data_IF_505717182803
#
_entry.id   IF_505717182803
#
_cell.length_a   1.000
_cell.length_b   1.000
_cell.length_c   1.000
_cell.angle_alpha   90.00
_cell.angle_beta   90.00
_cell.angle_gamma   90.00
#
_symmetry.space_group_name_H-M   'P 1'
#
loop_
_entity.id
_entity.type
_entity.pdbx_description
1 polymer ?
#
# COMPACT_ATOMS: atom_id res chain seq x y z
N UNK A 1 10.33 -25.11 -15.80
CA UNK A 1 10.22 -25.37 -13.92
C UNK A 1 8.85 -24.32 -13.21
N UNK A 2 10.19 -22.84 -13.52
CA UNK A 2 9.12 -21.93 -12.80
C UNK A 2 7.02 -21.85 -13.18
N UNK A 3 7.28 -22.15 -14.08
CA UNK A 3 5.44 -22.07 -15.13
C UNK A 3 5.27 -23.09 -14.32
N UNK A 4 5.54 -24.39 -14.20
CA UNK A 4 4.99 -25.67 -13.25
C UNK A 4 5.01 -25.63 -11.79
N UNK A 5 5.40 -24.71 -11.34
CA UNK A 5 5.38 -24.53 -9.83
C UNK A 5 3.89 -22.82 -9.70
N UNK A 6 4.09 -22.53 -10.43
CA UNK A 6 3.15 -21.34 -10.24
C UNK A 6 1.82 -22.37 -11.03
N UNK A 7 1.39 -23.19 -11.94
CA UNK A 7 0.43 -23.91 -12.09
C UNK A 7 -0.11 -24.97 -11.00
N UNK A 8 0.98 -25.27 -10.53
CA UNK A 8 0.46 -26.35 -9.12
C UNK A 8 0.14 -25.73 -8.40
N UNK A 9 0.58 -24.09 -7.67
CA UNK A 9 0.15 -23.65 -6.54
C UNK A 9 -1.23 -23.18 -6.63
N UNK A 10 -1.51 -22.57 -8.31
CA UNK A 10 -2.95 -22.07 -8.54
C UNK A 10 -4.06 -23.39 -8.30
N UNK A 11 -3.70 -24.72 -8.84
CA UNK A 11 -4.69 -25.55 -9.00
C UNK A 11 -4.77 -26.05 -7.52
N UNK A 12 -3.51 -25.67 -6.36
CA UNK A 12 -4.00 -26.23 -5.10
C UNK A 12 -4.23 -25.48 -4.74
N UNK A 13 -4.60 -23.86 -4.71
CA UNK A 13 -5.53 -23.28 -4.10
C UNK A 13 -7.03 -22.79 -4.59
N UNK A 14 -6.79 -23.26 -5.97
CA UNK A 14 -8.38 -23.39 -6.71
C UNK A 14 -8.71 -24.45 -6.06
N UNK A 15 -8.52 -25.74 -6.09
CA UNK A 15 -9.10 -26.72 -5.69
C UNK A 15 -9.67 -26.86 -4.15
N UNK A 16 -8.55 -26.02 -3.41
CA UNK A 16 -8.72 -25.43 -1.47
C UNK A 16 -10.41 -25.00 -1.45
N UNK A 17 -10.23 -24.03 -2.76
CA UNK A 17 -11.10 -23.35 -2.54
C UNK A 17 -12.81 -23.67 -3.01
N UNK A 18 -12.88 -24.56 -3.90
CA UNK A 18 -14.16 -25.19 -4.34
C UNK A 18 -14.92 -25.86 -3.33
N UNK A 19 -14.27 -26.37 -1.81
CA UNK A 19 -14.87 -26.91 -1.11
C UNK A 19 -15.57 -25.76 -0.32
N UNK A 20 -14.90 -24.85 0.05
CA UNK A 20 -15.62 -23.56 0.32
C UNK A 20 -16.84 -23.00 0.17
N UNK A 21 -16.55 -22.97 -1.55
CA UNK A 21 -17.26 -22.21 -2.54
C UNK A 21 -18.55 -23.38 -2.42
N UNK A 22 -18.27 -24.76 -2.17
CA UNK A 22 -19.58 -25.75 -1.88
C UNK A 22 -20.45 -25.74 -0.57
N UNK A 23 -19.74 -25.44 0.16
CA UNK A 23 -20.04 -25.57 1.95
C UNK A 23 -21.17 -24.23 1.75
N UNK A 24 -20.41 -22.90 1.56
CA UNK A 24 -20.71 -21.05 2.16
C UNK A 24 -21.41 -20.60 0.92
N UNK A 25 -21.14 -20.88 -0.32
CA UNK A 25 -21.67 -20.68 -1.55
C UNK A 25 -21.27 -19.23 -1.64
N UNK A 26 -21.86 -18.47 -2.82
CA UNK A 26 -21.59 -16.82 -2.83
C UNK A 26 -22.18 -15.85 -1.40
N UNK A 27 -22.95 -16.44 -0.60
CA UNK A 27 -22.97 -15.63 0.85
C UNK A 27 -21.26 -15.58 1.07
N UNK A 28 -20.36 -16.38 1.50
CA UNK A 28 -18.88 -16.44 1.56
C UNK A 28 -18.25 -15.01 1.31
N UNK A 29 -18.29 -14.66 0.47
CA UNK A 29 -17.85 -13.46 -0.21
C UNK A 29 -18.65 -12.08 0.20
N UNK A 30 -19.65 -12.01 1.01
CA UNK A 30 -20.57 -10.98 0.87
C UNK A 30 -20.66 -10.94 2.58
N UNK A 31 -21.03 -12.28 3.22
CA UNK A 31 -21.33 -12.42 4.89
C UNK A 31 -19.37 -11.60 5.47
N UNK A 32 -19.83 -11.10 6.59
CA UNK A 32 -18.64 -10.47 7.43
C UNK A 32 -18.49 -11.26 8.44
N UNK A 33 -19.55 -11.99 8.82
CA UNK A 33 -19.60 -13.28 10.29
C UNK A 33 -18.06 -13.99 9.94
N UNK A 34 -17.56 -14.33 11.32
CA UNK A 34 -16.70 -15.27 11.49
C UNK A 34 -17.19 -15.81 12.44
N UNK A 35 -17.39 -16.66 12.93
CA UNK A 35 -17.82 -17.34 13.90
C UNK A 35 -17.36 -18.92 13.68
N UNK A 36 -16.19 -19.51 14.37
CA UNK A 36 -15.28 -20.92 14.22
C UNK A 36 -16.57 -21.83 15.03
N UNK A 37 -17.19 -21.39 16.52
CA UNK A 37 -18.10 -21.95 16.89
C UNK A 37 -19.40 -22.53 16.37
N UNK A 38 -19.81 -21.55 15.41
CA UNK A 38 -21.14 -22.42 14.72
C UNK A 38 -20.85 -22.44 13.44
N UNK A 39 -19.76 -22.57 13.28
CA UNK A 39 -18.78 -22.68 11.73
C UNK A 39 -19.48 -22.45 10.65
N UNK A 40 -19.29 -20.91 11.18
CA UNK A 40 -19.86 -19.87 9.99
C UNK A 40 -18.61 -18.78 9.49
N UNK A 41 -18.54 -18.57 8.40
CA UNK A 41 -17.22 -18.12 8.08
C UNK A 41 -17.82 -17.20 6.99
N UNK A 42 -17.19 -15.66 6.53
CA UNK A 42 -17.43 -14.41 5.75
C UNK A 42 -16.12 -14.35 5.09
N UNK A 43 -15.68 -13.77 3.67
CA UNK A 43 -14.94 -13.28 3.56
C UNK A 43 -14.56 -11.56 3.65
N UNK A 44 -16.47 -11.04 3.74
CA UNK A 44 -16.75 -10.06 3.22
C UNK A 44 -15.89 -9.27 4.21
N UNK A 45 -15.58 -8.89 5.15
CA UNK A 45 -14.94 -7.97 6.46
C UNK A 45 -13.19 -7.65 5.53
N UNK A 46 -12.60 -9.30 5.03
CA UNK A 46 -11.70 -9.51 4.70
C UNK A 46 -11.45 -8.44 3.53
N UNK A 47 -12.15 -8.93 2.80
CA UNK A 47 -12.89 -8.28 0.71
C UNK A 47 -12.15 -6.63 1.55
N UNK A 48 -13.70 -6.34 2.32
CA UNK A 48 -13.31 -4.41 2.04
C UNK A 48 -12.32 -4.00 3.02
N UNK A 49 -11.73 -4.79 4.02
CA UNK A 49 -10.65 -4.54 4.92
C UNK A 49 -9.78 -3.93 3.69
N UNK A 50 -9.39 -5.03 2.71
CA UNK A 50 -8.12 -5.05 1.40
C UNK A 50 -8.54 -3.96 0.88
N UNK A 51 -9.65 -3.38 0.17
CA UNK A 51 -9.91 -2.82 -0.90
C UNK A 51 -9.97 -1.28 -0.13
N UNK A 52 -10.19 -1.13 1.23
CA UNK A 52 -10.20 -0.07 1.55
C UNK A 52 -8.91 0.86 1.98
N UNK A 53 -8.03 -0.24 2.89
CA UNK A 53 -6.73 0.24 2.78
C UNK A 53 -5.86 0.37 1.73
N UNK A 54 -5.52 -0.63 0.84
CA UNK A 54 -5.29 -0.45 -0.83
C UNK A 54 -5.80 0.96 -0.96
N UNK A 55 -7.06 0.87 -1.75
CA UNK A 55 -7.60 2.48 -1.97
C UNK A 55 -6.77 3.44 -1.42
N UNK A 56 -7.01 3.56 -0.22
CA UNK A 56 -6.35 4.57 0.66
C UNK A 56 -5.21 4.67 0.41
N UNK A 57 -4.26 3.85 0.65
CA UNK A 57 -2.75 4.07 0.52
C UNK A 57 -2.34 4.01 -0.88
N UNK A 58 -2.76 3.61 -2.16
CA UNK A 58 -2.86 4.38 -3.09
C UNK A 58 -2.85 5.71 -3.36
N UNK A 59 -4.07 6.45 -3.02
CA UNK A 59 -4.40 7.19 -3.13
C UNK A 59 -2.93 8.54 -2.40
N UNK A 60 -2.47 8.44 -1.24
CA UNK A 60 -1.44 9.10 -0.82
C UNK A 60 -0.18 8.35 -1.61
N UNK A 61 -0.06 7.39 -1.81
CA UNK A 61 1.78 6.69 -2.15
C UNK A 61 1.74 7.06 -3.52
N UNK A 62 0.69 6.74 -4.45
CA UNK A 62 0.84 8.00 -5.45
C UNK A 62 1.67 8.95 -5.66
N UNK A 63 0.96 10.02 -5.63
CA UNK A 63 0.93 11.45 -5.62
C UNK A 63 2.59 11.17 -4.31
N UNK A 64 3.11 11.18 -3.50
CA UNK A 64 4.41 11.20 -3.35
C UNK A 64 5.29 10.60 -3.80
N UNK A 65 5.18 9.24 -4.10
CA UNK A 65 6.24 8.43 -5.11
C UNK A 65 6.36 9.49 -6.44
N UNK A 66 5.23 9.65 -7.17
CA UNK A 66 6.17 10.30 -8.36
C UNK A 66 6.60 11.85 -8.07
N UNK A 67 5.85 12.69 -7.30
CA UNK A 67 6.64 13.67 -6.36
C UNK A 67 8.20 13.46 -6.19
N UNK A 68 8.65 12.36 -5.20
CA UNK A 68 9.79 11.78 -5.02
C UNK A 68 10.50 11.40 -6.34
N UNK A 69 10.31 10.71 -7.38
CA UNK A 69 10.76 10.46 -8.77
C UNK A 69 11.06 11.67 -9.78
N UNK A 70 9.88 12.63 -9.65
CA UNK A 70 10.58 13.70 -10.13
C UNK A 70 11.53 14.75 -9.60
N UNK A 71 11.38 14.96 -7.98
CA UNK A 71 12.36 15.12 -6.98
C UNK A 71 13.95 14.61 -7.43
N UNK A 72 13.97 13.32 -7.64
CA UNK A 72 15.01 12.79 -8.17
C UNK A 72 15.77 12.48 -9.41
N UNK A 73 14.90 12.57 -10.45
CA UNK A 73 14.93 12.62 -11.90
C UNK A 73 15.55 14.74 -12.18
N UNK A 74 14.71 15.35 -11.96
CA UNK A 74 14.41 16.96 -12.42
C UNK A 74 15.34 17.94 -11.73
N UNK A 75 16.65 18.65 -12.40
CA UNK A 75 17.35 19.20 -11.99
C UNK A 75 16.85 20.50 -10.50
N UNK A 76 15.67 19.80 -10.08
CA UNK A 76 15.22 20.93 -8.98
C UNK A 76 16.15 21.33 -7.74
N UNK A 77 16.74 20.19 -7.09
CA UNK A 77 17.37 20.14 -5.81
C UNK A 77 18.62 19.83 -6.24
N UNK A 78 19.55 20.30 -5.13
CA UNK A 78 21.67 20.14 -5.64
C UNK A 78 21.12 17.79 -5.78
N UNK A 79 22.29 18.13 -6.67
CA UNK A 79 23.01 16.58 -6.81
C UNK A 79 22.98 15.78 -5.67
N UNK A 80 23.56 16.49 -4.62
CA UNK A 80 23.95 15.55 -3.43
C UNK A 80 22.93 14.91 -2.62
N UNK A 81 21.83 15.86 -2.01
CA UNK A 81 20.46 15.63 -1.97
C UNK A 81 19.38 14.55 -2.48
N UNK A 82 19.67 14.87 -4.25
CA UNK A 82 19.25 14.06 -5.05
C UNK A 82 19.37 12.59 -4.48
N UNK A 83 20.71 12.48 -4.86
CA UNK A 83 21.72 11.28 -4.67
C UNK A 83 21.22 10.88 -2.92
N UNK A 84 21.08 11.44 -1.94
CA UNK A 84 20.41 10.66 -0.54
C UNK A 84 19.61 10.19 -0.72
N UNK A 85 18.19 11.05 -1.55
CA UNK A 85 17.15 11.27 -1.37
C UNK A 85 16.98 9.33 -1.85
N UNK A 86 17.29 9.45 -3.44
CA UNK A 86 17.56 7.86 -4.56
C UNK A 86 17.88 6.69 -3.56
N UNK A 87 19.48 6.83 -2.85
CA UNK A 87 19.50 5.84 -2.21
C UNK A 87 18.56 5.53 -0.86
N UNK A 88 18.27 6.13 -0.66
CA UNK A 88 17.00 5.95 0.75
C UNK A 88 15.83 5.61 0.33
N UNK A 89 15.32 5.67 -0.71
CA UNK A 89 14.30 4.60 -1.37
C UNK A 89 14.70 3.64 -1.65
N UNK A 90 16.04 3.45 -2.40
CA UNK A 90 16.25 1.88 -2.71
C UNK A 90 16.55 1.19 -1.40
N UNK A 91 17.00 1.73 0.07
CA UNK A 91 17.12 0.92 1.12
C UNK A 91 15.56 0.15 1.64
N UNK A 92 14.60 1.05 1.81
CA UNK A 92 13.55 1.17 2.10
C UNK A 92 12.76 0.22 1.14
N UNK A 93 13.00 -0.31 0.05
CA UNK A 93 12.76 -1.10 -1.07
C UNK A 93 13.42 -2.62 -0.72
N UNK A 94 14.67 -2.55 -0.10
CA UNK A 94 15.25 -3.74 0.56
C UNK A 94 14.24 -3.89 1.62
N UNK A 95 14.01 -3.61 2.46
CA UNK A 95 13.23 -3.93 4.05
C UNK A 95 12.50 -4.88 3.50
N UNK A 96 12.42 -5.90 3.96
CA UNK A 96 11.88 -7.11 3.59
C UNK A 96 9.98 -6.77 4.60
N UNK A 97 8.59 -7.09 3.89
CA UNK A 97 7.31 -6.25 4.18
C UNK A 97 6.96 -7.16 5.69
N UNK A 98 7.53 -7.92 5.75
CA UNK A 98 6.99 -8.47 7.19
C UNK A 98 8.01 -7.76 8.21
N UNK A 99 8.69 -7.40 8.20
CA UNK A 99 10.08 -6.61 9.68
C UNK A 99 9.22 -5.13 9.03
N UNK A 100 8.87 -4.42 8.56
CA UNK A 100 7.77 -3.65 7.97
C UNK A 100 6.54 -3.44 8.96
N UNK A 101 6.05 -4.52 8.74
CA UNK A 101 4.24 -4.96 9.14
C UNK A 101 4.76 -4.84 10.47
N UNK A 102 6.03 -5.93 11.21
CA UNK A 102 6.38 -6.31 12.56
C UNK A 102 6.96 -4.80 13.39
N UNK A 103 7.18 -4.11 12.69
CA UNK A 103 7.86 -2.63 13.01
C UNK A 103 6.59 -1.87 13.33
N UNK A 104 5.13 -2.06 12.43
CA UNK A 104 4.64 -0.84 12.58
C UNK A 104 3.54 -1.51 13.54
N UNK A 105 3.00 -2.45 14.11
CA UNK A 105 2.99 -3.27 15.09
C UNK A 105 3.26 -2.59 16.40
N UNK A 106 4.71 -3.37 16.40
CA UNK A 106 5.10 -3.08 17.66
C UNK A 106 5.82 -1.56 18.03
N UNK A 107 6.04 -0.67 17.15
CA UNK A 107 6.79 0.80 17.10
C UNK A 107 6.12 1.76 16.44
N UNK A 108 5.31 1.68 15.40
CA UNK A 108 4.86 2.69 14.68
C UNK A 108 3.33 2.76 15.47
N UNK A 109 2.48 1.95 15.68
CA UNK A 109 1.18 2.42 16.19
C UNK A 109 1.21 2.59 17.37
N UNK A 110 2.07 2.56 18.34
CA UNK A 110 2.25 3.25 19.55
C UNK A 110 2.45 4.93 19.77
N UNK A 111 2.96 5.12 19.09
CA UNK A 111 3.82 6.28 18.74
C UNK A 111 2.66 7.13 17.93
N UNK A 112 1.46 6.67 17.26
CA UNK A 112 0.48 7.07 16.37
C UNK A 112 -0.73 7.44 17.58
N UNK A 113 -0.62 6.52 18.50
CA UNK A 113 -2.15 6.24 19.16
C UNK A 113 -2.45 7.52 19.51
N UNK A 114 -2.13 8.52 19.88
CA UNK A 114 -2.37 9.51 20.77
C UNK A 114 -2.90 10.63 19.77
N UNK A 115 -2.07 10.58 18.18
CA UNK A 115 -3.36 11.15 17.40
C UNK A 115 -4.37 10.47 16.92
N UNK A 116 -4.40 9.04 17.06
CA UNK A 116 -5.54 8.60 16.53
C UNK A 116 -6.74 8.71 17.68
N UNK A 117 -5.87 8.80 18.66
CA UNK A 117 -7.29 9.40 19.92
C UNK A 117 -7.83 10.80 19.96
N UNK A 118 -6.84 11.72 19.14
CA UNK A 118 -7.21 12.97 19.13
C UNK A 118 -7.88 12.92 18.03
N UNK A 119 -8.15 12.20 16.67
CA UNK A 119 -8.70 12.36 15.36
C UNK A 119 -10.19 11.49 15.94
N UNK A 120 -10.15 10.76 16.63
CA UNK A 120 -11.61 9.36 17.43
C UNK A 120 -12.23 11.19 18.25
N UNK A 121 -11.47 12.07 18.84
CA UNK A 121 -12.46 12.70 19.56
C UNK A 121 -12.96 13.50 18.60
N UNK A 122 -12.15 14.11 17.86
CA UNK A 122 -12.62 15.22 16.67
C UNK A 122 -13.51 15.06 15.43
N UNK A 123 -13.34 13.93 15.03
CA UNK A 123 -13.50 13.45 13.84
C UNK A 123 -14.86 12.51 14.23
N UNK A 124 -14.74 11.83 15.06
CA UNK A 124 -16.05 10.35 15.48
C UNK A 124 -17.41 10.25 14.77
N UNK A 125 -18.02 11.33 14.24
CA UNK A 125 -19.11 11.64 13.25
C UNK A 125 -18.89 11.01 12.08
N UNK A 126 -17.68 10.84 11.34
CA UNK A 126 -17.25 9.95 10.20
C UNK A 126 -16.88 8.79 10.15
N UNK A 127 -17.44 7.92 9.58
CA UNK A 127 -17.30 6.08 9.34
C UNK A 127 -15.85 6.05 9.58
N UNK A 128 -14.80 6.77 9.44
CA UNK A 128 -13.48 6.59 9.45
C UNK A 128 -13.06 6.14 10.84
N UNK A 129 -13.61 6.97 12.01
CA UNK A 129 -13.30 8.12 12.96
C UNK A 129 -14.23 7.20 13.90
N UNK A 130 -15.36 6.73 13.78
CA UNK A 130 -16.25 6.25 14.45
C UNK A 130 -16.15 4.85 15.96
N UNK A 131 -14.60 4.40 15.36
CA UNK A 131 -14.85 3.50 16.12
C UNK A 131 -12.95 3.72 17.25
N UNK A 132 -12.76 3.90 18.58
CA UNK A 132 -12.39 4.34 19.40
C UNK A 132 -10.87 2.96 18.69
N UNK A 133 -9.38 3.54 18.96
CA UNK A 133 -8.57 3.10 18.94
C UNK A 133 -7.97 2.06 19.65
N UNK A 134 -8.30 0.79 20.01
CA UNK A 134 -7.78 -0.11 20.60
C UNK A 134 -6.82 -1.18 20.01
N UNK A 135 -5.75 -0.74 19.30
CA UNK A 135 -4.64 -1.73 18.70
C UNK A 135 -4.69 -1.32 16.88
N UNK A 136 -4.27 -1.81 16.31
CA UNK A 136 -3.98 -2.33 14.74
C UNK A 136 -4.99 -1.84 14.06
N UNK A 137 -5.61 -0.85 13.51
CA UNK A 137 -6.60 -0.55 12.73
C UNK A 137 -6.26 0.35 11.63
N UNK A 138 -7.27 0.49 10.84
CA UNK A 138 -6.95 0.73 9.16
C UNK A 138 -5.98 1.65 9.06
N UNK A 139 -5.96 3.18 9.69
CA UNK A 139 -5.31 3.82 9.32
C UNK A 139 -3.56 3.71 9.95
N UNK A 140 -3.15 2.74 10.79
CA UNK A 140 -2.08 2.38 10.67
C UNK A 140 -1.88 1.32 9.73
N UNK A 141 -2.80 0.75 9.30
CA UNK A 141 -2.44 -0.79 8.32
C UNK A 141 -1.99 0.66 6.55
N UNK A 142 -2.94 1.65 6.74
CA UNK A 142 -2.93 2.25 5.18
C UNK A 142 -1.46 3.24 5.34
N UNK A 143 -0.73 4.00 6.47
CA UNK A 143 0.28 4.37 6.62
C UNK A 143 1.58 3.39 6.43
N UNK A 144 2.03 2.14 6.59
CA UNK A 144 2.76 1.09 6.51
C UNK A 144 2.55 1.22 4.92
N UNK A 145 1.30 0.88 4.67
CA UNK A 145 1.13 0.37 3.06
C UNK A 145 2.10 1.04 1.97
N UNK A 146 1.36 2.68 2.65
CA UNK A 146 2.40 3.52 1.87
C UNK A 146 4.02 3.39 1.69
N UNK A 147 4.20 3.23 3.17
CA UNK A 147 5.54 3.02 3.44
C UNK A 147 6.31 2.14 2.37
N UNK A 148 5.46 0.90 2.29
CA UNK A 148 5.56 -0.36 1.33
C UNK A 148 6.00 0.28 0.40
N UNK A 149 4.76 0.48 -0.63
CA UNK A 149 4.51 1.24 -1.71
C UNK A 149 5.57 1.56 -2.49
N UNK A 150 5.68 3.23 -1.86
CA UNK A 150 6.09 4.13 -2.13
C UNK A 150 7.74 4.10 -3.02
N UNK A 151 8.67 3.68 -2.67
CA UNK A 151 9.87 2.80 -3.22
C UNK A 151 9.26 2.01 -4.58
N UNK A 152 8.08 1.23 -4.55
CA UNK A 152 7.97 0.67 -6.40
C UNK A 152 7.50 1.91 -6.74
N UNK A 153 6.43 2.77 -6.68
CA UNK A 153 5.96 3.73 -7.30
C UNK A 153 7.00 4.48 -8.31
N UNK A 154 7.57 5.10 -6.98
CA UNK A 154 9.24 6.33 -7.13
C UNK A 154 9.94 5.60 -8.17
N UNK A 155 10.49 4.12 -8.05
CA UNK A 155 11.35 3.21 -9.01
C UNK A 155 10.88 3.58 -10.29
N UNK A 156 9.57 3.07 -10.51
CA UNK A 156 8.49 3.12 -12.06
C UNK A 156 8.59 4.32 -12.58
N UNK A 157 7.99 4.99 -11.59
CA UNK A 157 8.46 6.55 -12.04
C UNK A 157 9.39 7.33 -12.47
N UNK A 158 10.72 7.08 -11.79
CA UNK A 158 11.77 7.77 -12.39
C UNK A 158 12.50 7.02 -13.42
N UNK A 159 12.40 5.76 -13.61
CA UNK A 159 12.32 4.95 -14.97
C UNK A 159 11.75 5.15 -15.89
N UNK A 160 10.57 5.86 -15.61
CA UNK A 160 9.52 5.94 -16.98
C UNK A 160 10.14 7.59 -17.23
N UNK A 161 10.54 8.43 -16.62
CA UNK A 161 10.64 9.83 -16.54
C UNK A 161 12.16 9.93 -17.18
N UNK A 162 12.98 8.86 -17.14
CA UNK A 162 14.02 8.67 -17.69
C UNK A 162 14.09 8.55 -19.42
N UNK A 163 13.25 7.83 -19.52
CA UNK A 163 13.03 7.32 -21.12
C UNK A 163 12.95 8.12 -21.86
N UNK A 164 12.17 9.74 -20.78
CA UNK A 164 11.78 10.64 -22.02
C UNK A 164 13.11 11.09 -22.34
N UNK A 165 13.19 11.49 -24.13
CA UNK A 165 14.62 11.30 -24.89
C UNK A 165 14.93 12.77 -24.75
N UNK A 166 16.15 13.38 -24.47
CA UNK A 166 16.29 14.89 -23.91
C UNK A 166 15.74 15.69 -25.13
N UNK A 167 16.01 15.15 -26.39
CA UNK A 167 15.31 16.47 -27.17
C UNK A 167 13.98 16.96 -26.85
N UNK A 168 13.16 15.59 -26.40
CA UNK A 168 11.28 16.35 -26.03
C UNK A 168 11.76 17.27 -24.90
N UNK A 169 12.70 17.28 -23.93
CA UNK A 169 12.92 17.89 -23.18
C UNK A 169 13.38 19.52 -23.63
N UNK A 170 14.24 19.52 -24.71
CA UNK A 170 15.11 20.77 -25.06
C UNK A 170 13.52 21.49 -25.80
N UNK A 171 12.35 20.70 -26.74
CA UNK A 171 11.82 20.85 -27.54
C UNK A 171 10.79 22.16 -26.61
N UNK A 172 10.42 20.99 -25.69
CA UNK A 172 9.56 21.96 -24.93
C UNK A 172 10.04 22.89 -23.96
N UNK A 173 11.17 23.07 -23.26
CA UNK A 173 11.95 24.78 -22.99
C UNK A 173 11.86 25.72 -24.28
N UNK A 174 11.87 25.43 -25.19
CA UNK A 174 12.06 26.04 -26.51
C UNK A 174 10.84 27.11 -26.86
N UNK A 175 9.74 26.22 -26.35
CA UNK A 175 8.28 26.73 -26.67
C UNK A 175 7.70 27.51 -25.33
N UNK A 176 8.53 27.76 -24.31
CA UNK A 176 8.56 28.42 -22.94
C UNK A 176 7.42 27.43 -21.54
N UNK A 177 7.50 26.39 -21.97
CA UNK A 177 7.00 25.18 -21.04
C UNK A 177 8.49 24.96 -20.01
N UNK A 178 8.18 25.35 -18.59
CA UNK A 178 8.77 25.40 -17.75
C UNK A 178 8.49 24.41 -16.91
#
# INVERSE_FOLDING_TARGET
MVAIVLLSILVVVFWGGLESMGRYGWKFLVTSNWNPVDDEYGAGAAIYGTLVTSLLSLLIAVPLGVGTAIFITENIIPRNIRNVIGVMVELLAAIPSVVLGLWAIFVMEPFIRPLLELLYTLFSWLPFFSTPPMGPGTLPAVLILVVMILPIITAIARDSLNQVPMKLRQAAYGVGTV
#
